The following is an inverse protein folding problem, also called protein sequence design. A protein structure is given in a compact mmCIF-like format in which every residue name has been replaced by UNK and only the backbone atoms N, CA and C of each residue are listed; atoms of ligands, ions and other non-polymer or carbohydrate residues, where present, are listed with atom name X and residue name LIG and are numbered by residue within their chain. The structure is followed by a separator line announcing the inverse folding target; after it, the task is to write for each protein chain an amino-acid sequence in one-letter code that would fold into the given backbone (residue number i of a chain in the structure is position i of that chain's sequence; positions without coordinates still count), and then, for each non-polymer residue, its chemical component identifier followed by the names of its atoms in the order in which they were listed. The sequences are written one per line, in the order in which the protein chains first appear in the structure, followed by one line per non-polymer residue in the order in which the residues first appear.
data_IF_109734620228
#
_entry.id   IF_109734620228
#
_cell.length_a   1.000
_cell.length_b   1.000
_cell.length_c   1.000
_cell.angle_alpha   90.00
_cell.angle_beta   90.00
_cell.angle_gamma   90.00
#
_symmetry.space_group_name_H-M   'P 1'
#
loop_
_entity.id
_entity.type
_entity.pdbx_description
1 polymer ?
#
# COMPACT_ATOMS: atom_id res chain seq x y z
N UNK A 1 -6.37 -23.19 -20.18
CA UNK A 1 -7.45 -23.63 -18.67
C UNK A 1 -8.42 -22.26 -19.42
N UNK A 2 -9.58 -22.43 -19.63
CA UNK A 2 -10.66 -20.91 -19.71
C UNK A 2 -10.38 -20.20 -18.58
N UNK A 3 -10.35 -18.87 -18.62
CA UNK A 3 -10.35 -17.86 -17.51
C UNK A 3 -11.79 -17.86 -16.42
N UNK A 4 -12.92 -18.24 -16.90
CA UNK A 4 -14.05 -18.66 -16.13
C UNK A 4 -14.01 -19.32 -15.16
N UNK A 5 -13.18 -20.54 -16.03
CA UNK A 5 -12.67 -21.92 -14.62
C UNK A 5 -11.72 -21.11 -14.04
N UNK A 6 -10.38 -20.59 -14.10
CA UNK A 6 -9.62 -19.67 -13.15
C UNK A 6 -9.97 -19.28 -11.96
N UNK A 7 -11.21 -18.69 -12.73
CA UNK A 7 -11.89 -17.72 -11.73
C UNK A 7 -12.75 -18.31 -10.87
N UNK A 8 -13.15 -19.62 -10.87
CA UNK A 8 -13.90 -20.47 -10.36
C UNK A 8 -12.91 -20.92 -9.27
N UNK A 9 -11.67 -21.94 -9.84
CA UNK A 9 -10.70 -22.40 -9.07
C UNK A 9 -10.40 -21.20 -7.69
N UNK A 10 -10.18 -20.30 -8.11
CA UNK A 10 -9.53 -19.11 -7.06
C UNK A 10 -10.95 -19.25 -6.13
N UNK A 11 -11.82 -18.99 -6.87
CA UNK A 11 -12.80 -18.66 -6.15
C UNK A 11 -13.85 -19.71 -4.27
N UNK A 12 -12.64 -21.07 -5.25
CA UNK A 12 -12.73 -22.06 -4.05
C UNK A 12 -11.82 -22.14 -3.73
N UNK A 13 -10.87 -22.00 -3.77
CA UNK A 13 -9.29 -21.63 -2.60
C UNK A 13 -9.96 -20.72 -1.65
N UNK A 14 -10.82 -19.21 -2.06
CA UNK A 14 -10.66 -18.34 -0.93
C UNK A 14 -11.86 -18.90 -0.17
N UNK A 15 -12.89 -19.64 -0.74
CA UNK A 15 -13.70 -20.48 0.53
C UNK A 15 -13.66 -21.74 1.07
N UNK A 16 -11.83 -22.03 1.22
CA UNK A 16 -11.59 -23.33 1.53
C UNK A 16 -11.62 -24.77 1.34
N UNK A 17 -13.18 -24.33 0.09
CA UNK A 17 -13.42 -25.58 -0.36
C UNK A 17 -12.14 -26.46 -1.33
N UNK A 18 -10.93 -25.46 -1.58
CA UNK A 18 -9.46 -26.22 -2.21
C UNK A 18 -8.71 -25.59 -0.95
N UNK A 19 -7.43 -26.55 -0.45
CA UNK A 19 -6.81 -26.28 0.28
C UNK A 19 -5.20 -25.95 -0.65
N UNK A 20 -5.20 -26.59 -1.47
CA UNK A 20 -3.74 -26.23 -2.36
C UNK A 20 -3.60 -25.86 -3.57
N UNK A 21 -3.38 -24.79 -3.74
CA UNK A 21 -3.47 -24.32 -5.02
C UNK A 21 -1.51 -24.27 -5.90
N UNK A 22 -1.95 -25.05 -7.09
CA UNK A 22 -0.18 -25.00 -7.83
C UNK A 22 -0.42 -24.13 -9.19
N UNK A 23 0.47 -23.14 -9.03
CA UNK A 23 -0.01 -22.22 -10.55
C UNK A 23 1.45 -21.83 -11.06
N UNK A 24 1.72 -21.30 -12.04
CA UNK A 24 3.47 -21.27 -12.74
C UNK A 24 2.84 -19.58 -12.64
N UNK A 25 4.10 -19.24 -12.96
CA UNK A 25 4.66 -17.44 -12.61
C UNK A 25 3.53 -16.19 -13.24
N UNK A 26 2.23 -17.00 -14.39
CA UNK A 26 1.60 -16.15 -14.51
C UNK A 26 0.33 -16.09 -14.06
N UNK A 27 0.17 -16.70 -12.52
CA UNK A 27 -0.53 -16.39 -11.51
C UNK A 27 0.18 -15.35 -10.23
N UNK A 28 1.29 -15.45 -10.58
CA UNK A 28 1.84 -14.18 -9.61
C UNK A 28 1.24 -12.87 -9.73
N UNK A 29 0.76 -12.77 -10.81
CA UNK A 29 0.87 -11.29 -11.14
C UNK A 29 -0.39 -11.66 -11.69
N UNK A 30 -1.68 -10.35 -10.99
CA UNK A 30 -2.87 -10.17 -11.79
C UNK A 30 -3.77 -11.31 -11.24
N UNK A 31 -3.79 -12.21 -10.57
CA UNK A 31 -4.42 -12.83 -9.20
C UNK A 31 -4.46 -12.77 -8.25
N UNK A 32 -5.66 -12.40 -7.71
CA UNK A 32 -6.31 -12.02 -6.59
C UNK A 32 -6.29 -13.71 -5.35
N UNK A 33 -4.61 -13.76 -4.61
CA UNK A 33 -4.75 -15.16 -3.87
C UNK A 33 -4.79 -13.73 -2.54
N UNK A 34 -5.88 -15.20 -1.62
CA UNK A 34 -6.01 -14.82 -0.31
C UNK A 34 -5.03 -14.91 0.12
N UNK A 35 -4.58 -14.51 1.54
CA UNK A 35 -3.61 -14.72 2.29
C UNK A 35 -3.53 -15.67 2.82
N UNK A 36 -1.93 -16.91 2.65
CA UNK A 36 -1.80 -18.39 2.53
C UNK A 36 -1.05 -18.47 4.00
N UNK A 37 -1.04 -19.06 4.80
CA UNK A 37 0.29 -19.79 5.72
C UNK A 37 1.25 -20.39 5.22
N UNK A 38 1.88 -21.15 3.88
CA UNK A 38 2.82 -21.26 3.74
C UNK A 38 3.03 -21.42 1.90
N UNK A 39 3.77 -21.02 1.30
CA UNK A 39 3.97 -20.34 -0.02
C UNK A 39 5.65 -21.28 -0.40
N UNK A 40 5.10 -22.68 -1.33
CA UNK A 40 6.29 -22.68 -1.91
C UNK A 40 6.37 -22.55 -3.54
N UNK A 41 7.82 -21.63 -3.80
CA UNK A 41 8.02 -21.36 -5.01
C UNK A 41 9.41 -22.22 -5.10
N UNK A 42 8.99 -22.83 -6.88
CA UNK A 42 10.08 -23.41 -7.36
C UNK A 42 10.65 -22.91 -8.42
N UNK A 43 12.38 -22.64 -8.09
CA UNK A 43 12.89 -21.80 -8.80
C UNK A 43 13.30 -20.81 -7.89
N UNK A 44 14.44 -19.80 -8.43
CA UNK A 44 14.45 -18.63 -8.03
C UNK A 44 13.51 -17.58 -8.61
N UNK A 45 13.42 -16.67 -8.03
CA UNK A 45 12.36 -15.20 -8.37
C UNK A 45 12.91 -14.69 -9.63
N UNK A 46 12.61 -14.26 -10.65
CA UNK A 46 13.45 -13.43 -11.68
C UNK A 46 13.45 -12.45 -11.62
N UNK A 47 12.94 -11.53 -10.56
CA UNK A 47 13.61 -9.86 -9.92
C UNK A 47 12.32 -9.64 -8.56
N UNK A 48 12.81 -8.72 -7.89
CA UNK A 48 12.63 -8.14 -6.88
C UNK A 48 10.94 -8.29 -6.81
N UNK A 49 10.45 -7.51 -7.62
CA UNK A 49 8.70 -7.90 -7.75
C UNK A 49 8.04 -8.90 -7.88
N UNK A 50 8.67 -9.99 -8.76
CA UNK A 50 8.11 -11.17 -8.54
C UNK A 50 8.02 -12.24 -6.89
N UNK A 51 9.67 -11.65 -6.25
CA UNK A 51 10.19 -12.05 -5.00
C UNK A 51 9.01 -11.43 -4.08
N UNK A 52 8.78 -10.23 -4.04
CA UNK A 52 7.63 -9.04 -3.11
C UNK A 52 6.19 -9.98 -3.85
N UNK A 53 5.75 -10.21 -4.63
CA UNK A 53 4.22 -10.88 -4.98
C UNK A 53 3.97 -12.35 -4.51
N UNK A 54 5.38 -12.87 -4.58
CA UNK A 54 5.36 -14.47 -3.97
C UNK A 54 5.07 -14.57 -2.69
N UNK A 55 5.84 -13.62 -2.23
CA UNK A 55 6.44 -13.45 -0.55
C UNK A 55 5.25 -13.11 0.30
N UNK A 56 4.46 -12.20 -0.78
CA UNK A 56 3.23 -11.03 -0.27
C UNK A 56 1.90 -12.42 0.16
N UNK A 57 2.16 -13.62 -0.55
CA UNK A 57 0.98 -14.53 -0.13
C UNK A 57 0.85 -15.01 0.86
N UNK A 58 2.56 -15.42 1.36
CA UNK A 58 2.80 -15.89 2.49
C UNK A 58 2.72 -14.88 4.04
N UNK A 59 1.18 -14.36 3.81
CA UNK A 59 1.04 -13.65 4.90
C UNK A 59 0.02 -13.72 6.02
N UNK A 60 -0.29 -14.98 6.23
CA UNK A 60 -1.22 -15.35 7.01
C UNK A 60 -1.01 -14.67 8.87
N UNK A 61 -1.97 -14.58 9.64
CA UNK A 61 -1.80 -13.88 11.23
C UNK A 61 -1.08 -14.74 11.70
N UNK A 62 -1.19 -16.00 11.41
CA UNK A 62 -0.45 -17.36 12.31
C UNK A 62 1.10 -18.16 11.68
N UNK A 63 1.83 -18.05 11.60
CA UNK A 63 2.94 -19.01 11.06
C UNK A 63 3.10 -19.06 9.80
N UNK A 64 2.60 -17.90 9.14
CA UNK A 64 3.30 -17.70 7.40
C UNK A 64 5.01 -18.09 7.29
N UNK A 65 4.93 -19.14 6.44
CA UNK A 65 6.43 -19.24 5.78
C UNK A 65 6.51 -19.42 4.28
N UNK A 66 7.40 -18.60 4.35
CA UNK A 66 7.96 -18.64 2.34
C UNK A 66 9.17 -19.35 2.03
N UNK A 67 9.00 -20.21 1.79
CA UNK A 67 10.16 -21.41 1.08
C UNK A 67 10.15 -21.56 -0.71
N UNK A 68 11.42 -20.88 -0.94
CA UNK A 68 12.21 -21.04 -2.05
C UNK A 68 12.87 -22.17 -2.05
N UNK A 69 12.34 -23.53 -3.24
CA UNK A 69 12.79 -24.50 -3.44
C UNK A 69 13.79 -24.38 -4.87
N UNK A 70 15.03 -24.73 -4.74
CA UNK A 70 16.59 -24.17 -5.73
C UNK A 70 17.11 -25.19 -5.86
N UNK A 71 17.88 -25.93 -7.33
CA UNK A 71 18.83 -26.52 -7.52
C UNK A 71 19.97 -25.67 -6.60
N UNK A 72 21.18 -27.17 -5.74
CA UNK A 72 22.22 -26.40 -5.41
C UNK A 72 23.05 -25.86 -6.40
N UNK A 73 23.12 -25.67 -7.60
CA UNK A 73 23.94 -24.76 -8.45
C UNK A 73 23.19 -23.35 -8.63
N UNK A 74 22.32 -23.12 -8.16
CA UNK A 74 21.52 -21.55 -8.11
C UNK A 74 21.69 -20.74 -6.85
N UNK A 75 22.25 -21.74 -5.64
CA UNK A 75 22.27 -21.22 -4.30
C UNK A 75 22.72 -19.95 -4.00
N UNK A 76 24.23 -20.26 -4.55
CA UNK A 76 25.16 -18.83 -4.44
C UNK A 76 24.65 -17.40 -4.48
N UNK A 77 23.99 -17.24 -5.86
CA UNK A 77 23.42 -16.88 -6.66
C UNK A 77 22.24 -16.54 -6.30
N UNK A 78 21.06 -17.25 -5.77
CA UNK A 78 19.90 -17.07 -5.02
C UNK A 78 20.28 -15.95 -3.42
N UNK A 79 21.34 -16.52 -2.64
CA UNK A 79 21.78 -15.98 -1.42
C UNK A 79 22.10 -14.36 -1.94
N UNK A 80 23.16 -14.34 -2.69
CA UNK A 80 23.34 -12.43 -2.80
C UNK A 80 22.16 -12.05 -3.55
N UNK A 81 21.42 -12.40 -4.17
CA UNK A 81 20.18 -11.68 -4.85
C UNK A 81 19.22 -11.62 -3.69
N UNK A 82 18.89 -12.94 -3.01
CA UNK A 82 18.18 -11.66 -1.21
C UNK A 82 18.52 -11.38 -0.41
N UNK A 83 19.86 -11.14 -0.21
CA UNK A 83 20.48 -9.73 0.21
C UNK A 83 20.32 -8.56 -0.30
N UNK A 84 20.01 -8.48 -1.50
CA UNK A 84 19.98 -7.21 -2.57
C UNK A 84 18.26 -7.44 -2.40
N UNK A 85 17.62 -8.15 -2.18
CA UNK A 85 16.02 -7.99 -2.40
C UNK A 85 15.84 -7.42 -0.61
N UNK A 86 16.81 -7.93 0.17
CA UNK A 86 16.39 -7.41 1.98
C UNK A 86 16.47 -5.90 1.92
N UNK A 87 17.90 -5.65 1.03
CA UNK A 87 18.29 -4.33 1.09
C UNK A 87 16.88 -3.18 0.41
N UNK A 88 16.70 -3.68 -0.67
CA UNK A 88 15.49 -2.77 -0.98
C UNK A 88 14.04 -2.98 -0.35
N UNK A 89 14.04 -4.16 0.51
CA UNK A 89 12.85 -4.07 1.34
C UNK A 89 13.14 -3.28 2.59
N UNK A 90 14.54 -2.72 3.06
CA UNK A 90 14.81 -1.78 4.44
C UNK A 90 14.26 -0.81 3.90
N UNK A 91 15.07 -0.60 2.25
CA UNK A 91 15.16 0.81 2.09
C UNK A 91 13.41 1.31 1.64
N UNK A 92 12.60 0.40 1.24
CA UNK A 92 11.39 0.70 0.77
C UNK A 92 10.53 1.41 2.14
N UNK A 93 10.93 0.51 2.86
CA UNK A 93 10.25 0.87 4.55
C UNK A 93 10.62 1.94 5.37
N UNK A 94 11.74 2.12 4.71
CA UNK A 94 12.53 3.97 5.48
C UNK A 94 11.67 4.77 4.73
N UNK A 95 11.56 4.40 3.21
CA UNK A 95 10.86 5.89 2.44
C UNK A 95 9.51 5.61 2.93
N UNK A 96 8.99 4.39 3.35
CA UNK A 96 7.09 4.87 4.05
C UNK A 96 7.30 5.05 4.95
N UNK A 97 8.17 5.20 5.99
CA UNK A 97 8.75 5.40 6.84
C UNK A 97 8.44 7.25 7.02
N UNK A 98 9.22 7.55 6.25
CA UNK A 98 9.66 9.22 6.11
C UNK A 98 8.74 9.82 4.85
N UNK A 99 7.86 9.48 4.69
CA UNK A 99 6.91 9.46 3.38
C UNK A 99 5.22 9.49 4.51
N UNK A 100 5.36 8.88 5.47
CA UNK A 100 4.26 8.61 6.29
C UNK A 100 2.54 8.80 5.45
N UNK A 101 2.49 7.48 4.51
CA UNK A 101 1.49 7.22 4.18
C UNK A 101 1.00 6.29 4.88
N UNK A 102 0.21 6.49 5.78
CA UNK A 102 -0.36 5.34 6.17
C UNK A 102 -1.19 4.40 5.48
N UNK A 103 -0.74 3.28 5.10
CA UNK A 103 -1.15 2.11 4.93
C UNK A 103 -2.38 1.41 5.48
N UNK A 104 -3.06 2.26 6.74
CA UNK A 104 -3.96 1.67 7.37
C UNK A 104 -5.05 1.17 6.28
N UNK A 105 -4.84 0.20 6.10
CA UNK A 105 -6.04 -1.08 5.03
C UNK A 105 -7.18 -0.33 6.07
N UNK A 106 -7.64 0.27 6.85
CA UNK A 106 -8.65 0.33 7.79
C UNK A 106 -8.93 1.94 7.76
N UNK A 107 -8.50 2.68 7.14
CA UNK A 107 -9.42 4.40 7.35
C UNK A 107 -10.85 3.87 6.44
N UNK A 108 -11.82 3.46 7.54
CA UNK A 108 -12.83 3.18 8.02
C UNK A 108 -13.92 4.50 7.47
N UNK A 109 -13.87 4.50 5.57
CA UNK A 109 -14.55 5.56 5.56
C UNK A 109 -15.96 6.03 5.77
N UNK A 110 -16.65 5.21 6.64
CA UNK A 110 -17.56 5.56 7.64
C UNK A 110 -17.74 6.21 8.86
N UNK A 111 -16.53 6.72 8.92
CA UNK A 111 -16.03 7.46 10.35
C UNK A 111 -16.07 8.62 10.13
N UNK A 112 -15.08 9.02 8.92
CA UNK A 112 -15.23 10.17 7.83
C UNK A 112 -16.67 11.06 7.35
N UNK A 113 -17.44 9.46 7.18
CA UNK A 113 -18.52 10.38 6.56
C UNK A 113 -19.69 10.93 7.89
N UNK A 114 -19.09 10.50 9.01
CA UNK A 114 -19.55 11.22 10.33
C UNK A 114 -18.92 12.25 10.68
N UNK A 115 -18.73 12.79 10.27
CA UNK A 115 -18.05 14.25 10.63
C UNK A 115 -19.31 15.27 10.04
N UNK A 116 -19.47 15.91 11.09
CA UNK A 116 -20.40 17.20 10.32
C UNK A 116 -19.38 18.02 9.22
N UNK A 117 -20.06 18.36 7.97
CA UNK A 117 -19.39 18.71 7.15
C UNK A 117 -19.49 20.31 7.32
N UNK A 118 -18.10 20.88 7.01
CA UNK A 118 -17.97 22.36 6.87
C UNK A 118 -18.58 23.13 5.79
N UNK A 119 -19.49 24.39 6.83
CA UNK A 119 -20.30 24.96 5.66
C UNK A 119 -19.50 26.47 5.64
N UNK A 120 -19.71 26.98 4.52
CA UNK A 120 -18.94 27.98 3.99
C UNK A 120 -19.95 29.39 4.28
N UNK A 121 -20.13 30.75 4.54
CA UNK A 121 -20.61 31.92 4.30
C UNK A 121 -21.33 31.68 3.54
N UNK A 122 -21.02 31.19 2.19
CA UNK A 122 -21.39 30.98 1.21
C UNK A 122 -22.28 29.96 0.74
N UNK A 123 -22.58 28.91 1.66
CA UNK A 123 -23.40 28.08 1.45
C UNK A 123 -22.99 26.29 0.38
N UNK A 124 -21.53 26.86 0.31
CA UNK A 124 -20.41 25.92 -0.27
C UNK A 124 -20.44 25.03 1.03
N UNK A 125 -20.47 23.90 0.85
CA UNK A 125 -20.65 22.37 1.53
C UNK A 125 -19.15 21.56 1.68
N UNK A 126 -18.69 21.14 2.34
CA UNK A 126 -17.33 20.66 2.55
C UNK A 126 -17.19 19.54 3.25
N UNK A 127 -17.60 17.86 2.91
CA UNK A 127 -17.13 16.97 3.71
C UNK A 127 -15.79 16.38 3.80
N UNK A 128 -15.63 16.05 5.03
CA UNK A 128 -13.66 15.60 5.52
C UNK A 128 -13.03 14.77 4.31
N UNK A 129 -13.93 13.73 3.36
CA UNK A 129 -13.92 13.03 2.64
C UNK A 129 -13.20 13.61 1.42
N UNK A 130 -13.55 14.92 1.39
CA UNK A 130 -13.51 15.67 -0.12
C UNK A 130 -12.65 16.81 0.01
N UNK A 131 -12.04 17.36 1.59
CA UNK A 131 -11.11 18.19 1.79
C UNK A 131 -10.04 18.17 1.30
N UNK A 132 -9.19 16.70 1.43
CA UNK A 132 -7.86 16.26 0.83
C UNK A 132 -8.06 16.75 -0.37
N UNK A 133 -8.55 16.30 -1.19
CA UNK A 133 -8.82 16.53 -2.92
C UNK A 133 -8.99 18.10 -3.37
N UNK A 134 -9.75 18.89 -2.21
CA UNK A 134 -10.00 20.14 -2.96
C UNK A 134 -8.52 20.89 -2.59
N UNK A 135 -7.95 20.58 -1.31
CA UNK A 135 -6.65 21.14 -0.80
C UNK A 135 -5.54 20.76 -2.30
N UNK A 136 -5.40 19.21 -2.68
CA UNK A 136 -4.63 19.00 -3.86
C UNK A 136 -5.17 19.57 -5.34
N UNK A 137 -6.10 20.11 -5.80
CA UNK A 137 -6.89 20.70 -6.67
C UNK A 137 -6.34 21.80 -6.89
N UNK A 138 -6.23 22.98 -5.87
CA UNK A 138 -6.08 23.88 -5.58
C UNK A 138 -4.36 24.19 -5.77
N UNK A 139 -3.49 23.11 -4.90
CA UNK A 139 -2.43 23.57 -5.37
C UNK A 139 -1.42 22.65 -6.66
N UNK A 140 -2.21 22.56 -7.15
CA UNK A 140 -2.26 21.20 -9.21
C UNK A 140 -2.23 22.94 -9.44
N UNK A 141 -3.43 23.90 -9.58
CA UNK A 141 -3.56 25.13 -10.33
C UNK A 141 -2.72 25.83 -9.71
N UNK A 142 -2.27 26.17 -8.81
CA UNK A 142 -0.89 27.17 -8.79
C UNK A 142 0.41 26.63 -8.97
N UNK A 143 0.57 25.41 -9.19
CA UNK A 143 1.73 24.81 -9.64
C UNK A 143 1.92 24.52 -11.34
N UNK A 144 0.94 25.42 -11.69
CA UNK A 144 0.85 25.63 -13.49
C UNK A 144 0.99 24.05 -13.72
N UNK A 145 0.16 23.35 -13.05
CA UNK A 145 -0.10 22.42 -13.98
C UNK A 145 0.97 20.85 -12.93
N UNK A 146 2.05 21.56 -12.53
CA UNK A 146 2.82 20.29 -11.91
C UNK A 146 2.40 20.14 -10.44
N UNK A 147 2.74 19.24 -10.17
CA UNK A 147 1.89 18.18 -8.31
C UNK A 147 2.79 19.26 -7.42
N UNK A 148 2.38 19.89 -6.36
CA UNK A 148 3.25 20.43 -5.75
C UNK A 148 2.33 20.04 -4.56
N UNK A 149 2.76 19.26 -3.81
CA UNK A 149 1.54 18.80 -2.35
C UNK A 149 2.11 19.48 -1.63
N UNK A 150 1.06 19.82 -0.85
CA UNK A 150 1.20 20.68 0.44
C UNK A 150 1.79 20.00 1.81
N UNK A 151 2.79 20.48 2.28
CA UNK A 151 3.26 19.64 3.33
C UNK A 151 2.19 19.41 4.33
N UNK A 152 2.30 18.74 4.74
CA UNK A 152 1.53 17.85 6.55
C UNK A 152 2.33 17.94 7.84
N UNK A 153 2.34 18.38 8.66
CA UNK A 153 3.59 18.30 9.95
C UNK A 153 2.56 17.29 10.77
N UNK A 154 2.62 15.96 11.72
CA UNK A 154 1.94 15.94 12.68
C UNK A 154 2.40 15.86 13.47
N UNK A 155 1.56 16.30 14.76
CA UNK A 155 1.95 16.72 15.72
C UNK A 155 1.47 15.81 16.86
N UNK A 156 1.59 15.06 17.83
CA UNK A 156 1.32 14.17 18.51
C UNK A 156 1.37 14.81 19.97
N UNK A 157 0.41 15.43 20.36
CA UNK A 157 0.58 16.30 22.08
C UNK A 157 0.25 15.40 23.11
N UNK A 158 0.58 15.47 24.11
CA UNK A 158 0.65 14.42 25.09
C UNK A 158 -0.64 13.88 26.08
N UNK A 159 -1.71 13.87 25.53
CA UNK A 159 -2.91 13.76 25.64
C UNK A 159 -3.97 12.90 24.53
N UNK A 160 -3.00 11.94 23.79
CA UNK A 160 -3.95 11.33 23.38
C UNK A 160 -4.91 12.07 21.57
N UNK A 161 -4.70 13.36 21.47
CA UNK A 161 -5.20 14.27 20.76
C UNK A 161 -3.84 14.47 19.71
N UNK A 162 -3.85 14.86 18.48
CA UNK A 162 -3.25 15.17 17.22
C UNK A 162 -3.54 16.41 16.77
N UNK A 163 -2.70 17.60 16.73
CA UNK A 163 -2.27 18.60 15.70
C UNK A 163 -1.85 18.03 14.62
N UNK A 164 -2.28 18.89 13.85
CA UNK A 164 -1.66 19.11 12.18
C UNK A 164 -1.51 20.09 11.85
N UNK A 165 -0.07 20.73 11.41
CA UNK A 165 -0.15 21.63 11.05
C UNK A 165 0.37 21.62 9.54
N UNK A 166 -0.81 22.40 8.70
CA UNK A 166 -0.76 22.05 6.97
C UNK A 166 -0.09 23.67 6.97
N UNK A 167 1.66 23.14 6.15
CA UNK A 167 2.22 24.01 5.04
C UNK A 167 2.14 24.37 3.58
N UNK A 168 1.61 25.38 3.00
CA UNK A 168 1.41 25.33 1.99
C UNK A 168 2.64 25.60 0.81
N UNK A 169 2.30 25.67 -0.30
CA UNK A 169 3.70 25.40 -1.17
C UNK A 169 3.90 26.75 -1.66
N UNK A 170 5.55 27.07 -1.43
CA UNK A 170 5.93 28.30 -1.96
C UNK A 170 5.05 29.16 -2.62
N UNK A 171 4.51 28.70 -3.64
CA UNK A 171 4.01 29.64 -4.86
C UNK A 171 2.05 29.69 -4.19
N UNK A 172 2.11 29.56 -3.06
CA UNK A 172 0.69 29.75 -2.61
C UNK A 172 0.65 31.26 -1.98
N UNK A 173 -0.12 32.47 -2.11
CA UNK A 173 -0.21 33.68 -1.54
C UNK A 173 -0.67 33.36 0.18
N UNK A 174 -1.04 32.11 0.55
CA UNK A 174 -0.94 31.65 2.18
C UNK A 174 0.12 31.50 2.65
N UNK A 175 1.02 32.21 3.53
CA UNK A 175 2.20 31.41 3.58
C UNK A 175 2.02 31.56 5.36
N UNK A 176 1.23 31.62 5.84
CA UNK A 176 0.92 31.33 7.60
C UNK A 176 0.98 29.40 7.45
N UNK A 177 1.33 29.22 8.19
CA UNK A 177 1.00 27.72 8.91
C UNK A 177 -0.32 27.36 9.34
N UNK A 178 -1.56 26.57 8.25
CA UNK A 178 -2.88 26.37 8.94
C UNK A 178 -2.87 24.99 10.23
N UNK A 179 -2.84 25.53 11.45
CA UNK A 179 -3.26 24.60 12.27
C UNK A 179 -4.60 24.31 12.62
#
# INVERSE_FOLDING_TARGET
MSAKYQRQVIKEFRKGEINVLVATAIAEEGLDITKCNLVFRFNKPPNFSSYMQSKGRARAKQNAAYVILIDKSVQKTLLTDLCTYQNYEEIQKMLQEEFSIDNDDDLNTNDLNQLEPYRTDNGVVISAIRAAQIIYDYCTIIGNGRLCPPRILYHKTDHETFSSILSMPANCPIRDDII
#
